data_IF_478569456927
#
_entry.id   IF_478569456927
#
_cell.length_a   1.000
_cell.length_b   1.000
_cell.length_c   1.000
_cell.angle_alpha   90.00
_cell.angle_beta   90.00
_cell.angle_gamma   90.00
#
_symmetry.space_group_name_H-M   'P 1'
#
loop_
_entity.id
_entity.type
_entity.pdbx_description
1 polymer ?
#
# COMPACT_ATOMS: atom_id res chain seq x y z
N UNK A 1 -44.70 30.44 28.55
CA UNK A 1 -45.85 28.83 27.98
C UNK A 1 -44.89 28.97 26.65
N UNK A 2 -43.84 27.24 26.86
CA UNK A 2 -43.68 26.36 27.69
C UNK A 2 -42.78 25.57 28.11
N UNK A 3 -42.03 24.80 29.39
CA UNK A 3 -41.27 24.64 29.43
C UNK A 3 -41.18 23.27 29.53
N UNK A 4 -39.97 22.86 29.58
CA UNK A 4 -39.26 21.15 29.81
C UNK A 4 -40.43 19.91 29.52
N UNK A 5 -39.92 18.84 29.30
CA UNK A 5 -39.50 17.94 29.65
C UNK A 5 -38.70 16.74 28.65
N UNK A 6 -37.63 16.65 28.67
CA UNK A 6 -36.97 15.51 28.27
C UNK A 6 -37.20 13.81 29.46
N UNK A 7 -38.32 12.83 29.18
CA UNK A 7 -38.80 11.79 29.48
C UNK A 7 -37.40 10.90 29.87
N UNK A 8 -37.26 10.25 30.15
CA UNK A 8 -36.15 9.12 30.69
C UNK A 8 -37.45 7.98 30.49
N UNK A 9 -37.15 6.93 29.84
CA UNK A 9 -37.77 5.57 29.26
C UNK A 9 -36.48 4.53 29.74
N UNK A 10 -37.38 3.06 30.38
CA UNK A 10 -36.31 2.40 30.83
C UNK A 10 -36.26 1.17 30.61
N UNK A 11 -34.97 0.45 31.77
CA UNK A 11 -34.62 -0.69 32.12
C UNK A 11 -34.02 -2.08 30.87
N UNK A 12 -33.10 -1.95 31.06
CA UNK A 12 -32.48 -3.79 31.45
C UNK A 12 -33.40 -4.54 30.77
N UNK A 13 -32.56 -5.21 29.54
CA UNK A 13 -32.92 -6.80 29.49
C UNK A 13 -31.98 -8.02 30.36
N UNK A 14 -32.04 -8.52 31.55
CA UNK A 14 -31.28 -9.49 32.10
C UNK A 14 -30.97 -10.54 31.09
N UNK A 15 -29.78 -10.85 30.72
CA UNK A 15 -29.54 -12.41 30.16
C UNK A 15 -29.93 -13.56 30.52
N UNK A 16 -30.60 -14.38 30.40
CA UNK A 16 -30.71 -15.85 30.60
C UNK A 16 -29.44 -16.84 30.64
N UNK A 17 -29.48 -17.76 31.98
CA UNK A 17 -28.33 -18.38 32.40
C UNK A 17 -28.16 -19.35 30.90
N UNK A 18 -27.29 -19.36 30.28
CA UNK A 18 -26.55 -20.56 29.84
C UNK A 18 -25.67 -21.69 30.49
N UNK A 19 -26.00 -23.41 30.48
CA UNK A 19 -25.50 -24.55 31.37
C UNK A 19 -24.00 -24.33 30.64
N UNK A 20 -23.31 -24.75 31.98
CA UNK A 20 -22.04 -25.10 31.87
C UNK A 20 -22.11 -26.38 31.30
N UNK A 21 -20.57 -26.61 30.64
CA UNK A 21 -19.61 -27.79 30.15
C UNK A 21 -18.87 -27.77 31.37
N UNK A 22 -18.15 -29.22 31.43
CA UNK A 22 -17.08 -29.35 32.31
C UNK A 22 -15.64 -29.24 32.39
N UNK A 23 -15.11 -28.93 33.51
CA UNK A 23 -13.22 -28.66 32.65
C UNK A 23 -12.60 -29.61 32.16
N UNK A 24 -11.61 -29.06 31.36
CA UNK A 24 -10.45 -29.76 31.23
C UNK A 24 -9.79 -29.89 32.32
N UNK A 25 -8.71 -31.14 32.33
CA UNK A 25 -7.91 -31.60 33.58
C UNK A 25 -6.68 -31.29 32.66
N UNK A 26 -5.88 -30.33 33.42
CA UNK A 26 -4.91 -29.96 33.68
C UNK A 26 -3.59 -30.98 34.04
N UNK A 27 -2.97 -31.63 33.55
CA UNK A 27 -1.89 -32.23 33.38
C UNK A 27 -0.64 -31.51 33.78
N UNK A 28 0.09 -31.52 34.88
CA UNK A 28 0.91 -31.11 35.41
C UNK A 28 2.45 -31.53 34.54
N UNK A 29 3.40 -30.80 33.67
CA UNK A 29 4.71 -31.10 33.73
C UNK A 29 5.38 -29.75 33.78
N UNK A 30 6.36 -29.75 34.67
CA UNK A 30 7.62 -28.72 35.21
C UNK A 30 7.67 -27.36 34.52
N UNK A 31 7.11 -26.37 35.39
CA UNK A 31 7.93 -24.83 35.60
C UNK A 31 9.12 -24.85 35.98
N UNK A 32 9.82 -24.31 35.18
CA UNK A 32 11.83 -24.08 35.84
C UNK A 32 11.16 -23.12 36.29
N UNK A 33 11.61 -22.78 37.33
CA UNK A 33 12.01 -21.40 38.35
C UNK A 33 12.13 -19.77 37.52
N UNK A 34 11.74 -19.07 37.94
CA UNK A 34 12.12 -17.84 37.68
C UNK A 34 13.56 -17.34 38.13
N UNK A 35 14.47 -16.62 37.00
CA UNK A 35 15.78 -16.55 37.25
C UNK A 35 15.74 -14.79 37.67
N UNK A 36 15.85 -14.45 38.98
CA UNK A 36 15.77 -13.46 39.54
C UNK A 36 16.81 -12.59 39.14
N UNK A 37 16.63 -11.43 37.85
CA UNK A 37 17.79 -10.94 37.33
C UNK A 37 18.39 -9.69 38.72
N UNK A 38 19.03 -9.89 38.86
CA UNK A 38 20.14 -8.78 40.07
C UNK A 38 20.26 -7.08 38.89
N UNK A 39 20.14 -6.20 40.08
CA UNK A 39 20.39 -4.84 39.26
C UNK A 39 21.63 -4.82 38.85
N UNK A 40 21.27 -4.50 37.54
CA UNK A 40 22.26 -3.93 36.81
C UNK A 40 23.51 -2.68 37.20
N UNK A 41 24.78 -3.03 36.94
CA UNK A 41 25.84 -2.07 37.56
C UNK A 41 25.54 -0.91 36.82
N UNK A 42 25.98 -0.08 37.56
CA UNK A 42 25.37 1.93 37.06
C UNK A 42 26.56 1.94 35.86
N UNK A 43 26.16 2.63 34.83
CA UNK A 43 26.50 3.18 33.27
C UNK A 43 27.65 3.82 33.41
N UNK A 44 28.90 3.83 32.95
CA UNK A 44 29.90 4.95 33.03
C UNK A 44 29.23 6.30 32.50
N UNK A 45 30.26 7.31 33.68
CA UNK A 45 29.43 8.53 33.01
C UNK A 45 29.95 9.53 31.80
N UNK A 46 28.87 10.32 31.63
CA UNK A 46 29.22 11.39 30.16
C UNK A 46 30.07 12.14 30.18
N UNK A 47 31.01 12.37 29.04
CA UNK A 47 31.90 13.20 29.45
C UNK A 47 31.37 14.16 29.21
N UNK A 48 31.94 15.42 30.10
CA UNK A 48 31.43 16.36 30.50
C UNK A 48 32.27 17.16 28.93
N UNK A 49 31.24 18.16 28.61
CA UNK A 49 31.97 19.51 27.53
C UNK A 49 32.62 20.31 28.02
N UNK A 50 33.69 20.74 27.50
CA UNK A 50 34.30 21.73 26.99
C UNK A 50 34.61 22.45 25.60
N UNK A 51 33.30 23.43 25.58
CA UNK A 51 33.62 24.22 24.18
C UNK A 51 34.48 25.31 23.24
N UNK A 52 34.57 25.53 22.32
CA UNK A 52 35.51 26.68 21.40
C UNK A 52 36.54 25.74 20.44
N UNK A 53 36.56 26.62 19.35
CA UNK A 53 35.72 26.76 18.20
C UNK A 53 36.88 26.61 17.04
N UNK A 54 36.18 26.65 16.02
CA UNK A 54 36.10 27.26 14.43
C UNK A 54 35.27 27.01 13.36
N UNK A 55 34.53 27.35 13.06
CA UNK A 55 33.96 27.90 11.79
C UNK A 55 34.72 27.39 10.69
N UNK A 56 33.68 26.72 9.45
CA UNK A 56 34.18 26.90 7.96
C UNK A 56 35.12 25.79 7.73
N UNK A 57 34.43 24.66 6.52
CA UNK A 57 34.98 24.07 5.64
C UNK A 57 34.53 22.60 5.37
N UNK A 58 33.34 22.57 4.98
CA UNK A 58 33.12 21.08 4.40
C UNK A 58 31.61 20.96 3.95
N UNK A 59 31.26 21.82 2.94
CA UNK A 59 30.58 21.53 2.14
C UNK A 59 31.21 21.03 0.68
N UNK A 60 30.56 19.29 0.27
CA UNK A 60 31.00 18.65 -0.85
C UNK A 60 32.08 17.61 -0.17
N UNK A 61 31.30 16.75 -0.10
CA UNK A 61 31.51 15.16 -0.46
C UNK A 61 30.20 14.08 0.94
N UNK A 62 29.31 13.83 0.44
CA UNK A 62 28.82 12.79 0.45
C UNK A 62 27.48 12.19 -0.72
N UNK A 63 28.34 12.40 -2.01
CA UNK A 63 27.69 11.57 -3.07
C UNK A 63 28.63 10.61 -3.12
N UNK A 64 28.16 9.90 -2.85
CA UNK A 64 28.78 8.65 -4.12
C UNK A 64 27.73 7.34 -3.44
N UNK A 65 27.32 6.35 -3.75
CA UNK A 65 26.53 5.34 -3.83
C UNK A 65 27.04 3.97 -4.02
N UNK A 66 26.94 3.43 -2.56
CA UNK A 66 27.79 1.65 -2.76
C UNK A 66 26.45 0.67 -2.26
N UNK A 67 25.36 0.54 -3.47
CA UNK A 67 25.18 -0.35 -3.72
C UNK A 67 25.47 -1.04 -4.81
N UNK A 68 26.15 -2.18 -4.72
CA UNK A 68 26.81 -3.13 -5.94
C UNK A 68 25.79 -3.15 -6.77
N UNK A 69 25.51 -2.41 -7.99
CA UNK A 69 24.77 -2.70 -9.18
C UNK A 69 25.11 -3.81 -10.07
N UNK A 70 25.08 -4.84 -9.77
CA UNK A 70 25.45 -6.21 -10.49
C UNK A 70 24.67 -5.94 -11.93
N UNK A 71 25.78 -5.58 -13.27
CA UNK A 71 24.86 -5.20 -14.29
C UNK A 71 23.92 -6.16 -14.86
N UNK A 72 22.68 -6.05 -14.56
CA UNK A 72 21.72 -6.98 -15.26
C UNK A 72 21.82 -7.08 -16.37
N UNK A 73 22.33 -8.10 -17.15
CA UNK A 73 21.80 -8.20 -18.59
C UNK A 73 20.49 -8.06 -19.41
N UNK A 74 20.49 -7.08 -20.20
CA UNK A 74 19.38 -6.29 -20.80
C UNK A 74 18.07 -7.77 -21.01
N UNK A 75 16.89 -7.35 -20.15
CA UNK A 75 15.79 -7.83 -20.13
C UNK A 75 15.37 -9.14 -21.73
N UNK A 76 15.56 -10.28 -21.07
CA UNK A 76 14.64 -10.78 -22.67
C UNK A 76 13.57 -10.95 -22.48
N UNK A 77 13.22 -10.36 -23.72
CA UNK A 77 12.02 -9.76 -24.03
C UNK A 77 10.69 -10.10 -23.40
N UNK A 78 10.24 -9.34 -22.71
CA UNK A 78 8.98 -9.48 -22.09
C UNK A 78 7.43 -9.95 -23.30
N UNK A 79 7.12 -10.63 -22.83
CA UNK A 79 6.16 -11.25 -23.79
C UNK A 79 5.30 -9.97 -24.45
N UNK A 80 5.19 -10.52 -25.46
CA UNK A 80 4.17 -9.30 -26.27
C UNK A 80 2.42 -9.26 -25.89
N UNK A 81 2.57 -7.96 -25.63
CA UNK A 81 1.19 -7.35 -25.24
C UNK A 81 0.10 -7.82 -26.17
N UNK A 82 -0.92 -8.28 -25.48
CA UNK A 82 -1.98 -8.86 -26.44
C UNK A 82 -2.26 -11.00 -26.29
N UNK A 83 -1.44 -11.61 -26.06
CA UNK A 83 -1.42 -13.17 -25.56
C UNK A 83 -1.85 -13.47 -24.15
N UNK A 84 -2.97 -14.64 -24.15
CA UNK A 84 -3.45 -15.07 -22.91
C UNK A 84 -2.50 -15.95 -23.00
N UNK A 85 -1.78 -15.70 -21.42
CA UNK A 85 -0.69 -16.53 -20.75
C UNK A 85 -1.36 -17.98 -19.96
N UNK A 86 -1.14 -19.24 -20.02
CA UNK A 86 -1.43 -20.07 -18.97
C UNK A 86 -0.38 -19.63 -17.83
N UNK A 87 -0.81 -19.63 -16.60
CA UNK A 87 0.01 -19.26 -14.68
C UNK A 87 0.58 -20.71 -14.72
N UNK A 88 1.86 -20.59 -14.83
CA UNK A 88 1.96 -22.17 -13.64
C UNK A 88 1.57 -22.04 -11.80
N UNK A 89 1.22 -22.77 -11.06
CA UNK A 89 0.94 -23.13 -9.99
C UNK A 89 2.58 -23.70 -9.48
N UNK A 90 2.50 -22.56 -8.35
CA UNK A 90 3.44 -22.73 -7.25
C UNK A 90 2.95 -23.73 -6.17
N UNK A 91 3.68 -24.66 -5.22
CA UNK A 91 3.20 -25.58 -4.48
C UNK A 91 2.99 -25.44 -2.50
N UNK A 92 3.27 -24.10 -3.03
CA UNK A 92 3.08 -23.28 -1.75
C UNK A 92 2.93 -21.82 -1.29
N UNK A 93 2.86 -21.01 -0.69
CA UNK A 93 3.02 -20.00 -0.09
C UNK A 93 4.24 -19.37 0.47
N UNK A 94 4.34 -18.66 -0.44
CA UNK A 94 6.13 -18.11 0.21
C UNK A 94 6.15 -16.49 -0.32
N UNK A 95 6.06 -15.67 1.04
CA UNK A 95 6.22 -14.34 0.65
C UNK A 95 7.26 -13.96 0.31
N UNK A 96 7.60 -12.83 -0.64
CA UNK A 96 9.33 -11.94 -0.66
C UNK A 96 9.65 -11.97 0.85
N UNK A 97 10.82 -11.58 0.47
CA UNK A 97 11.72 -11.56 1.59
C UNK A 97 12.42 -9.94 1.40
N UNK A 98 12.42 -9.21 1.83
CA UNK A 98 12.63 -7.44 1.62
C UNK A 98 13.55 -6.59 3.07
N UNK A 99 14.51 -5.99 2.74
CA UNK A 99 14.91 -4.84 4.00
C UNK A 99 14.88 -3.76 3.36
N UNK A 100 14.87 -2.45 4.25
CA UNK A 100 15.10 -1.66 3.69
C UNK A 100 15.78 -0.79 4.28
N UNK A 101 17.03 0.05 4.42
CA UNK A 101 17.79 0.98 4.86
C UNK A 101 18.65 0.26 5.77
N UNK A 102 19.81 -0.09 6.15
CA UNK A 102 20.85 -0.72 6.56
C UNK A 102 20.84 0.67 7.49
N UNK A 103 21.04 -0.19 8.64
CA UNK A 103 21.27 0.87 10.08
C UNK A 103 22.00 0.41 11.25
N UNK A 104 23.25 1.32 11.58
CA UNK A 104 24.48 0.72 12.30
C UNK A 104 23.16 0.79 13.88
N UNK A 105 22.60 0.33 14.32
CA UNK A 105 21.90 -0.60 15.47
C UNK A 105 21.44 -1.41 15.80
N UNK A 106 21.13 -2.19 16.89
CA UNK A 106 20.81 -3.15 16.82
C UNK A 106 19.57 -3.98 16.01
N UNK A 107 18.64 -2.80 15.11
CA UNK A 107 17.69 -3.21 14.29
C UNK A 107 18.10 -3.50 13.22
N UNK A 108 19.31 -3.66 12.85
CA UNK A 108 20.15 -3.30 11.76
C UNK A 108 19.44 -3.33 9.75
N UNK A 109 18.34 -2.90 10.16
CA UNK A 109 17.70 -2.58 8.89
C UNK A 109 16.26 -1.60 9.89
N UNK A 110 15.95 -0.72 8.62
CA UNK A 110 14.47 0.04 9.17
C UNK A 110 13.46 -0.76 9.02
N UNK A 111 13.32 -1.29 8.38
CA UNK A 111 12.38 -2.31 8.61
C UNK A 111 12.73 -3.51 7.35
N UNK A 112 12.41 -4.82 7.49
CA UNK A 112 12.78 -5.99 7.11
C UNK A 112 11.72 -7.34 7.19
N UNK A 113 11.44 -8.12 6.50
CA UNK A 113 10.62 -9.42 6.39
C UNK A 113 10.15 -10.13 5.67
N UNK A 114 9.24 -11.05 5.67
CA UNK A 114 8.22 -11.35 4.91
C UNK A 114 7.04 -10.45 4.23
N UNK A 115 7.39 -9.79 3.00
CA UNK A 115 6.86 -8.62 2.36
C UNK A 115 5.95 -8.50 1.39
N UNK A 116 5.07 -9.57 1.41
CA UNK A 116 4.16 -10.05 -0.18
C UNK A 116 3.39 -8.83 0.26
N UNK A 117 2.67 -8.29 1.14
CA UNK A 117 1.75 -7.57 0.85
C UNK A 117 1.92 -5.70 1.17
N UNK A 118 3.47 -5.78 1.31
CA UNK A 118 4.24 -4.26 1.31
C UNK A 118 3.45 -3.93 0.08
N UNK A 119 2.91 -2.19 -0.23
CA UNK A 119 3.16 -1.34 1.14
C UNK A 119 1.99 -0.60 1.54
N UNK A 120 1.73 0.07 2.26
CA UNK A 120 0.03 0.44 2.77
C UNK A 120 -0.10 1.99 1.79
N UNK A 121 0.74 1.46 0.58
CA UNK A 121 0.42 2.15 -0.83
C UNK A 121 -0.17 1.57 -2.10
N UNK A 122 -0.15 0.55 -1.88
CA UNK A 122 -0.43 -0.38 -2.54
C UNK A 122 -2.06 -0.73 -2.21
N UNK A 123 -3.01 -0.67 -2.71
CA UNK A 123 -4.64 -1.37 -2.33
C UNK A 123 -5.33 -1.50 -3.66
N UNK A 124 -6.19 -2.36 -3.44
CA UNK A 124 -6.29 -3.60 -2.45
C UNK A 124 -5.24 -4.65 -2.93
N UNK A 125 -5.67 -5.55 -1.82
CA UNK A 125 -4.46 -6.56 -2.17
C UNK A 125 -5.32 -7.97 -2.21
N UNK A 126 -7.09 -7.65 -1.88
CA UNK A 126 -8.24 -8.56 -2.04
C UNK A 126 -9.16 -8.07 -2.48
N UNK A 127 -10.19 -8.89 -3.14
CA UNK A 127 -11.35 -8.03 -3.71
C UNK A 127 -12.02 -9.80 -3.41
N UNK A 128 -13.33 -9.30 -2.75
CA UNK A 128 -14.27 -10.03 -2.85
C UNK A 128 -15.60 -10.49 -3.73
N UNK A 129 -15.78 -11.29 -4.68
CA UNK A 129 -16.23 -11.54 -5.66
C UNK A 129 -17.81 -12.36 -5.09
N UNK A 130 -19.06 -11.35 -4.64
CA UNK A 130 -20.29 -12.19 -4.37
C UNK A 130 -21.07 -13.31 -4.88
N UNK A 131 -20.67 -13.43 -6.56
CA UNK A 131 -21.28 -14.21 -7.91
C UNK A 131 -20.48 -15.54 -7.36
N UNK A 132 -19.67 -15.58 -7.45
CA UNK A 132 -18.87 -17.04 -6.74
C UNK A 132 -18.65 -17.59 -5.79
N UNK A 133 -18.82 -16.33 -4.64
CA UNK A 133 -18.57 -16.80 -2.91
C UNK A 133 -16.86 -16.80 -2.88
N UNK A 134 -16.03 -15.93 -3.56
CA UNK A 134 -15.06 -15.83 -3.93
C UNK A 134 -14.17 -14.45 -2.91
N UNK A 135 -12.83 -14.51 -2.24
CA UNK A 135 -11.74 -13.69 -2.47
C UNK A 135 -10.98 -13.78 -2.79
N UNK A 136 -10.63 -13.28 -4.14
CA UNK A 136 -9.58 -12.81 -4.78
C UNK A 136 -8.51 -12.03 -3.87
N UNK A 137 -7.27 -12.86 -4.21
CA UNK A 137 -6.20 -11.74 -3.70
C UNK A 137 -5.23 -11.66 -4.32
N UNK A 138 -3.43 -11.12 -4.24
CA UNK A 138 -2.20 -10.93 -4.72
C UNK A 138 -1.74 -10.86 -3.81
N UNK A 139 -0.32 -11.03 -3.71
CA UNK A 139 0.63 -10.46 -3.18
C UNK A 139 1.81 -10.63 -4.27
N UNK A 140 3.24 -10.27 -3.03
CA UNK A 140 4.58 -10.61 -3.73
C UNK A 140 5.18 -11.86 -3.11
N UNK A 141 5.21 -12.48 -4.01
CA UNK A 141 5.98 -14.12 -3.78
C UNK A 141 7.50 -14.42 -3.73
N UNK A 142 8.23 -15.29 -3.68
CA UNK A 142 9.75 -16.44 -4.38
C UNK A 142 9.65 -17.43 -4.48
N UNK A 143 10.20 -17.68 -5.85
CA UNK A 143 10.26 -19.36 -5.51
C UNK A 143 11.32 -19.29 -4.69
N UNK A 144 11.59 -21.07 -4.23
CA UNK A 144 12.07 -21.65 -3.03
C UNK A 144 13.70 -21.20 -2.78
N UNK A 145 14.26 -21.42 -4.02
CA UNK A 145 15.81 -21.49 -4.19
C UNK A 145 16.01 -19.60 -4.22
N UNK A 146 15.53 -18.97 -4.56
CA UNK A 146 15.77 -17.80 -4.73
C UNK A 146 15.46 -16.79 -4.46
N UNK A 147 15.84 -15.15 -4.08
CA UNK A 147 14.53 -14.42 -3.09
C UNK A 147 14.72 -13.20 -4.51
N UNK A 148 13.96 -13.84 -5.51
CA UNK A 148 12.99 -13.02 -6.34
C UNK A 148 11.90 -12.79 -6.27
N UNK A 149 11.45 -11.80 -7.09
CA UNK A 149 9.73 -11.43 -6.33
C UNK A 149 8.67 -12.00 -7.53
N UNK A 150 7.79 -12.67 -6.91
CA UNK A 150 7.12 -13.22 -8.30
C UNK A 150 5.50 -12.64 -7.97
N UNK A 151 4.54 -12.25 -9.08
CA UNK A 151 3.40 -11.46 -8.43
C UNK A 151 2.42 -12.96 -8.47
N UNK A 152 1.90 -13.23 -7.22
CA UNK A 152 1.19 -14.48 -7.14
C UNK A 152 -0.55 -13.99 -7.09
N UNK A 153 -1.38 -14.90 -7.34
CA UNK A 153 -2.74 -14.94 -7.27
C UNK A 153 -3.50 -15.94 -6.98
N UNK A 154 -4.46 -15.39 -6.18
CA UNK A 154 -5.28 -16.79 -5.60
C UNK A 154 -6.30 -16.24 -5.25
N UNK A 155 -7.29 -17.30 -4.40
CA UNK A 155 -8.95 -16.89 -3.32
C UNK A 155 -8.67 -17.47 -2.93
N UNK A 156 -9.07 -17.46 -1.55
CA UNK A 156 -10.10 -18.12 -0.44
C UNK A 156 -11.36 -18.50 -1.08
N UNK A 157 -11.86 -19.48 -1.22
CA UNK A 157 -13.54 -20.05 -1.72
C UNK A 157 -13.86 -20.31 -0.25
N UNK A 158 -15.14 -19.29 0.05
CA UNK A 158 -15.76 -19.17 1.25
C UNK A 158 -16.87 -20.34 1.36
N UNK A 159 -17.05 -21.04 0.22
CA UNK A 159 -18.15 -21.79 -0.25
C UNK A 159 -17.27 -23.38 0.86
N UNK A 160 -15.83 -23.66 0.38
CA UNK A 160 -15.77 -24.65 0.57
C UNK A 160 -14.33 -24.74 1.88
N UNK A 161 -14.06 -23.32 2.34
CA UNK A 161 -13.19 -22.70 3.26
C UNK A 161 -12.08 -23.54 2.46
N UNK A 162 -11.53 -23.50 1.50
CA UNK A 162 -10.06 -23.79 1.10
C UNK A 162 -9.12 -22.24 0.34
N UNK A 163 -8.24 -22.95 -0.05
CA UNK A 163 -7.42 -21.93 -0.37
C UNK A 163 -6.78 -22.60 -1.66
N UNK A 164 -6.67 -22.15 -2.76
CA UNK A 164 -5.60 -23.29 -3.64
C UNK A 164 -4.82 -22.87 -4.20
N UNK A 165 -3.62 -23.85 -4.59
CA UNK A 165 -1.97 -23.36 -4.98
C UNK A 165 -2.21 -21.91 -5.93
N UNK A 166 -1.56 -20.92 -5.67
CA UNK A 166 -1.26 -19.56 -6.16
C UNK A 166 -0.74 -19.68 -7.68
N UNK A 167 -1.49 -19.16 -8.57
CA UNK A 167 -0.89 -19.08 -9.89
C UNK A 167 0.10 -17.73 -9.90
N UNK A 168 1.70 -18.63 -10.62
CA UNK A 168 2.50 -17.08 -10.76
C UNK A 168 1.95 -16.35 -12.10
N UNK A 169 1.87 -15.44 -11.91
CA UNK A 169 1.51 -13.87 -13.02
C UNK A 169 2.80 -13.94 -13.40
N UNK A 170 4.33 -13.51 -12.86
CA UNK A 170 5.02 -12.85 -13.84
C UNK A 170 5.98 -13.40 -12.60
N UNK A 171 7.62 -13.15 -13.05
CA UNK A 171 8.73 -12.70 -11.82
C UNK A 171 9.36 -11.42 -12.62
N UNK A 172 9.65 -10.83 -11.92
CA UNK A 172 9.75 -9.15 -11.90
C UNK A 172 11.49 -9.10 -11.64
N UNK A 173 12.04 -10.16 -11.42
CA UNK A 173 13.41 -9.95 -11.38
C UNK A 173 14.27 -8.51 -10.42
N UNK A 174 13.02 -8.87 -9.01
CA UNK A 174 13.83 -7.91 -8.17
C UNK A 174 13.42 -8.50 -7.29
N UNK A 175 14.33 -7.91 -5.72
CA UNK A 175 13.69 -8.48 -4.57
C UNK A 175 12.89 -7.75 -3.80
N UNK A 176 13.06 -5.99 -4.72
CA UNK A 176 12.48 -4.86 -3.98
C UNK A 176 10.38 -4.93 -4.18
N UNK A 177 10.25 -4.90 -2.63
CA UNK A 177 8.67 -5.39 -2.48
C UNK A 177 8.22 -4.35 -3.00
N UNK A 178 8.70 -2.82 -3.29
CA UNK A 178 7.73 -2.05 -3.52
C UNK A 178 7.72 -2.04 -5.28
N UNK A 179 8.00 -3.31 -5.44
CA UNK A 179 7.35 -3.68 -7.04
C UNK A 179 5.94 -4.66 -7.24
N UNK A 180 5.81 -4.94 -5.91
CA UNK A 180 4.73 -6.07 -5.54
C UNK A 180 3.32 -5.43 -6.34
N UNK A 181 2.24 -6.44 -6.82
CA UNK A 181 1.21 -6.28 -7.32
C UNK A 181 0.41 -5.77 -6.29
N UNK A 182 -0.94 -5.22 -7.05
CA UNK A 182 -2.38 -4.94 -6.35
C UNK A 182 -3.65 -5.75 -7.54
N UNK A 183 -5.12 -5.98 -7.00
CA UNK A 183 -5.71 -6.63 -7.82
C UNK A 183 -6.75 -5.34 -7.46
N UNK A 184 -7.56 -5.69 -8.64
CA UNK A 184 -8.79 -5.34 -8.98
C UNK A 184 -10.19 -6.41 -9.31
N UNK A 185 -11.30 -6.46 -9.52
CA UNK A 185 -12.30 -6.89 -10.33
C UNK A 185 -13.42 -6.20 -11.19
N UNK A 186 -13.23 -6.44 -12.21
CA UNK A 186 -14.45 -5.43 -12.92
C UNK A 186 -15.69 -5.91 -12.71
N UNK A 187 -16.68 -5.89 -13.64
CA UNK A 187 -18.31 -6.00 -12.99
C UNK A 187 -18.50 -7.32 -14.11
N UNK A 188 -17.84 -7.42 -14.96
CA UNK A 188 -17.50 -8.53 -15.96
C UNK A 188 -16.86 -10.48 -15.14
N UNK A 189 -16.40 -9.71 -14.12
CA UNK A 189 -15.90 -10.57 -13.29
C UNK A 189 -14.26 -10.93 -14.20
N UNK A 190 -13.53 -10.28 -14.18
CA UNK A 190 -12.51 -10.33 -14.74
C UNK A 190 -11.47 -9.95 -13.54
N UNK A 191 -10.04 -10.82 -13.01
CA UNK A 191 -9.78 -10.10 -12.12
C UNK A 191 -8.22 -9.46 -13.08
N UNK A 192 -8.08 -8.47 -12.57
CA UNK A 192 -7.12 -7.13 -13.29
C UNK A 192 -5.84 -7.01 -12.22
N UNK A 193 -4.63 -7.36 -12.61
CA UNK A 193 -3.24 -7.25 -11.84
C UNK A 193 -2.54 -6.13 -12.55
N UNK A 194 -2.63 -5.16 -10.87
CA UNK A 194 -1.59 -3.95 -11.59
C UNK A 194 -0.33 -4.27 -10.98
N UNK A 195 0.94 -4.46 -12.02
CA UNK A 195 2.18 -5.07 -11.40
C UNK A 195 3.20 -3.49 -11.38
N UNK A 196 3.34 -3.04 -9.85
CA UNK A 196 4.05 -2.03 -9.88
C UNK A 196 5.71 -1.82 -10.14
N UNK A 197 6.39 -0.77 -10.09
CA UNK A 197 7.51 -0.65 -10.24
C UNK A 197 7.96 0.43 -9.69
N UNK A 198 9.11 0.20 -8.39
CA UNK A 198 9.47 1.35 -7.59
C UNK A 198 10.41 2.53 -8.24
N UNK A 199 10.09 3.39 -8.75
CA UNK A 199 10.92 4.61 -9.43
C UNK A 199 10.62 4.29 -11.12
N UNK A 200 11.89 4.35 -11.69
CA UNK A 200 12.24 4.24 -13.56
C UNK A 200 12.28 2.85 -13.68
N UNK A 201 13.34 2.55 -12.90
CA UNK A 201 14.32 1.77 -13.00
C UNK A 201 13.73 0.41 -13.97
N UNK A 202 12.41 -0.21 -13.73
CA UNK A 202 11.72 -1.14 -14.27
C UNK A 202 10.91 -0.62 -14.70
N UNK A 203 10.15 -1.58 -15.41
CA UNK A 203 8.64 -1.20 -16.09
C UNK A 203 7.36 -1.74 -15.48
N UNK A 204 6.11 -1.01 -14.90
CA UNK A 204 5.00 -1.35 -14.61
C UNK A 204 4.26 -1.67 -15.59
N UNK A 205 3.34 -3.06 -14.98
CA UNK A 205 2.36 -4.00 -16.21
C UNK A 205 0.77 -3.64 -15.83
N UNK A 206 -0.41 -3.67 -16.52
CA UNK A 206 -1.29 -4.31 -15.87
C UNK A 206 -1.53 -5.42 -17.18
N UNK A 207 -2.61 -6.47 -16.14
CA UNK A 207 -2.52 -7.66 -16.86
C UNK A 207 -4.24 -8.25 -16.21
N UNK A 208 -4.82 -8.85 -17.03
CA UNK A 208 -6.33 -9.13 -16.59
C UNK A 208 -6.63 -10.44 -17.31
N UNK A 209 -7.11 -11.49 -16.29
CA UNK A 209 -7.31 -12.64 -16.59
C UNK A 209 -8.30 -13.39 -17.75
N UNK A 210 -7.99 -14.14 -18.35
CA UNK A 210 -8.35 -15.02 -19.75
C UNK A 210 -9.87 -15.38 -19.85
N UNK A 211 -10.22 -15.29 -18.72
CA UNK A 211 -11.76 -15.78 -18.25
C UNK A 211 -12.53 -14.91 -16.71
N UNK A 212 -13.71 -14.64 -16.53
CA UNK A 212 -13.77 -14.13 -15.46
C UNK A 212 -13.97 -15.06 -14.38
N UNK A 213 -13.40 -14.68 -13.01
CA UNK A 213 -13.00 -15.34 -11.78
C UNK A 213 -12.19 -16.55 -12.14
N UNK A 214 -11.32 -16.66 -12.82
CA UNK A 214 -10.31 -17.75 -12.97
C UNK A 214 -8.67 -16.81 -12.87
N UNK A 215 -7.80 -17.83 -12.04
CA UNK A 215 -6.56 -17.51 -12.44
C UNK A 215 -5.48 -17.98 -12.99
N UNK A 216 -6.16 -19.04 -13.63
CA UNK A 216 -5.48 -19.62 -14.10
C UNK A 216 -4.35 -19.86 -15.58
N UNK A 217 -4.84 -18.03 -16.08
CA UNK A 217 -4.25 -17.42 -17.49
C UNK A 217 -4.47 -15.81 -17.20
N UNK A 218 -3.41 -15.10 -17.89
CA UNK A 218 -3.20 -14.00 -17.61
C UNK A 218 -3.44 -13.12 -19.48
N UNK A 219 -3.61 -12.56 -19.47
CA UNK A 219 -2.86 -11.16 -20.82
C UNK A 219 -2.76 -10.20 -20.59
N UNK A 220 -1.18 -9.10 -20.81
CA UNK A 220 -0.55 -8.50 -20.79
C UNK A 220 -1.44 -7.24 -21.52
N UNK A 221 -1.90 -6.07 -20.75
CA UNK A 221 -2.87 -5.12 -21.63
C UNK A 221 -1.91 -3.74 -21.47
N UNK A 222 -1.04 -3.60 -20.22
CA UNK A 222 -0.44 -2.33 -20.52
C UNK A 222 1.36 -2.48 -20.41
N UNK A 223 1.90 -1.83 -21.08
CA UNK A 223 3.55 -1.50 -20.05
C UNK A 223 3.70 -0.33 -20.07
N UNK A 224 4.16 0.00 -18.97
CA UNK A 224 4.21 1.62 -18.66
C UNK A 224 5.75 2.09 -17.63
N UNK A 225 4.60 2.86 -16.51
CA UNK A 225 5.22 2.85 -15.39
C UNK A 225 4.47 3.98 -14.60
N UNK A 226 4.50 3.20 -13.24
CA UNK A 226 3.63 4.04 -11.73
C UNK A 226 4.16 2.74 -10.45
N UNK A 227 4.08 3.73 -9.41
CA UNK A 227 4.60 3.08 -8.30
C UNK A 227 3.10 3.50 -7.50
N UNK A 228 2.82 2.28 -6.21
CA UNK A 228 2.04 2.69 -5.34
C UNK A 228 0.29 3.03 -6.00
N UNK A 229 0.04 1.71 -6.86
CA UNK A 229 -0.94 1.53 -7.04
C UNK A 229 -2.22 1.57 -6.57
N UNK A 230 -3.35 2.44 -6.73
CA UNK A 230 -4.83 2.27 -6.35
C UNK A 230 -5.51 2.09 -7.18
N UNK A 231 -6.07 1.13 -7.95
CA UNK A 231 -6.82 0.86 -9.54
C UNK A 231 -8.19 0.72 -8.34
N UNK A 232 -9.18 1.61 -8.91
CA UNK A 232 -10.54 1.66 -8.12
C UNK A 232 -11.51 1.32 -9.94
N UNK A 233 -12.49 0.17 -9.75
CA UNK A 233 -13.10 -0.12 -10.88
C UNK A 233 -14.69 0.21 -10.22
N UNK A 234 -14.89 0.86 -11.04
CA UNK A 234 -16.15 2.09 -10.74
C UNK A 234 -17.64 1.60 -11.61
N UNK A 235 -18.33 0.51 -11.13
CA UNK A 235 -19.76 -0.11 -12.33
C UNK A 235 -20.18 1.00 -12.96
N UNK A 236 -20.11 0.39 -14.34
CA UNK A 236 -20.82 0.83 -15.64
C UNK A 236 -20.09 2.35 -15.76
N UNK A 237 -18.76 2.80 -15.59
CA UNK A 237 -18.01 3.61 -15.74
C UNK A 237 -16.81 3.23 -16.41
N UNK A 238 -15.83 2.14 -15.74
CA UNK A 238 -14.67 1.66 -15.98
C UNK A 238 -13.59 1.98 -14.98
N UNK A 239 -12.48 2.17 -14.87
CA UNK A 239 -11.29 2.34 -13.74
C UNK A 239 -11.35 4.01 -13.75
N UNK A 240 -11.07 4.15 -12.46
CA UNK A 240 -10.39 5.39 -11.80
C UNK A 240 -9.02 4.74 -11.16
N UNK A 241 -7.67 5.17 -12.01
CA UNK A 241 -6.37 4.77 -11.01
C UNK A 241 -5.43 5.83 -10.77
N UNK A 242 -5.25 5.85 -9.42
CA UNK A 242 -4.62 7.11 -8.98
C UNK A 242 -3.21 6.05 -8.52
N UNK A 243 -1.74 6.54 -8.89
CA UNK A 243 -0.65 6.51 -8.45
C UNK A 243 0.09 7.58 -8.60
N UNK A 244 1.31 6.95 -7.83
CA UNK A 244 2.74 7.91 -7.86
C UNK A 244 3.72 7.64 -9.60
N UNK A 245 4.05 8.64 -9.84
CA UNK A 245 5.42 8.67 -10.74
C UNK A 245 6.45 9.66 -9.83
N UNK A 246 7.48 9.12 -10.53
CA UNK A 246 8.87 9.72 -10.18
C UNK A 246 9.39 10.52 -11.00
N UNK A 247 9.12 11.37 -10.54
CA UNK A 247 10.33 12.58 -11.04
C UNK A 247 10.23 13.97 -10.14
N UNK A 248 12.26 13.97 -9.71
CA UNK A 248 12.06 15.45 -8.95
C UNK A 248 11.62 14.71 -7.92
N UNK A 249 11.02 13.91 -6.93
CA UNK A 249 9.84 13.56 -6.22
C UNK A 249 8.98 12.91 -6.60
N UNK A 250 8.13 12.54 -5.54
CA UNK A 250 6.85 11.58 -5.43
C UNK A 250 5.92 12.52 -6.04
N UNK A 251 5.14 12.22 -7.50
CA UNK A 251 4.53 13.16 -8.16
C UNK A 251 2.80 12.16 -7.47
N UNK A 252 2.19 12.88 -7.77
CA UNK A 252 0.73 11.96 -7.81
C UNK A 252 -0.02 12.11 -8.99
N UNK A 253 -0.34 10.97 -9.41
CA UNK A 253 -0.92 10.89 -10.67
C UNK A 253 -2.29 10.22 -11.17
N UNK A 254 -3.17 10.18 -11.44
CA UNK A 254 -4.33 9.60 -12.05
C UNK A 254 -4.24 8.84 -14.32
N UNK A 255 -4.81 8.22 -14.21
CA UNK A 255 -5.71 7.32 -14.96
C UNK A 255 -7.03 7.33 -15.05
N UNK A 256 -7.09 7.16 -16.02
CA UNK A 256 -8.88 6.41 -16.67
C UNK A 256 -9.06 5.54 -17.23
N UNK A 257 -10.27 4.56 -17.70
CA UNK A 257 -10.12 3.84 -18.74
C UNK A 257 -11.69 3.22 -18.52
N UNK A 258 -12.45 3.43 -19.42
CA UNK A 258 -13.61 2.70 -19.52
C UNK A 258 -13.70 1.36 -19.67
N UNK A 259 -12.13 0.50 -20.15
CA UNK A 259 -12.37 -1.03 -20.42
C UNK A 259 -11.54 -1.22 -19.93
N UNK A 260 -10.56 -0.81 -19.15
CA UNK A 260 -9.08 -1.25 -18.62
C UNK A 260 -7.72 -1.60 -19.65
N UNK A 261 -8.50 -1.31 -20.84
CA UNK A 261 -7.67 -1.51 -22.15
C UNK A 261 -6.95 -0.23 -22.89
N UNK A 262 -7.56 0.52 -22.97
CA UNK A 262 -7.70 2.26 -23.23
C UNK A 262 -7.29 2.77 -22.23
N UNK A 263 -6.20 3.48 -22.15
CA UNK A 263 -5.75 4.23 -20.54
C UNK A 263 -5.62 5.72 -21.67
N UNK A 264 -6.31 6.78 -20.71
CA UNK A 264 -6.34 8.03 -20.60
C UNK A 264 -4.42 8.48 -20.68
N UNK A 265 -3.98 9.90 -21.51
CA UNK A 265 -2.87 10.07 -20.58
C UNK A 265 -2.68 10.52 -19.15
N UNK A 266 -1.43 10.10 -18.59
CA UNK A 266 -1.43 10.26 -17.27
C UNK A 266 -1.44 11.51 -16.91
N UNK A 267 -2.46 12.14 -15.92
CA UNK A 267 -2.96 13.46 -15.54
C UNK A 267 -1.87 13.72 -13.81
N UNK A 268 -1.35 14.70 -13.91
CA UNK A 268 -1.23 15.16 -12.57
C UNK A 268 -1.84 15.86 -11.41
N UNK A 269 -2.47 15.08 -10.64
CA UNK A 269 -3.00 15.42 -8.99
C UNK A 269 -2.60 16.31 -8.39
N UNK A 270 -0.52 16.28 -8.06
CA UNK A 270 -0.50 17.15 -6.91
C UNK A 270 0.90 16.88 -6.76
N UNK A 271 1.78 18.12 -7.20
CA UNK A 271 3.47 18.21 -6.70
C UNK A 271 3.77 19.32 -5.74
N UNK A 272 3.61 18.86 -4.61
CA UNK A 272 4.66 19.99 -3.84
C UNK A 272 5.87 19.38 -2.90
N UNK A 273 6.68 20.31 -3.03
CA UNK A 273 8.26 20.11 -2.30
C UNK A 273 8.97 18.80 -2.94
N UNK A 274 9.15 17.90 -1.81
CA UNK A 274 9.55 16.65 -2.43
C UNK A 274 8.53 15.78 -2.87
N UNK A 275 6.94 16.04 -2.72
CA UNK A 275 6.33 15.12 -3.15
C UNK A 275 5.46 14.70 -1.72
N UNK A 276 4.57 13.40 -2.16
CA UNK A 276 3.71 12.90 -1.59
C UNK A 276 3.60 11.38 -1.41
N UNK A 277 2.73 10.65 0.13
CA UNK A 277 2.43 9.73 -0.24
C UNK A 277 0.85 9.69 0.05
N UNK A 278 0.35 8.65 -1.34
CA UNK A 278 -1.40 8.56 -1.29
C UNK A 278 -2.19 8.05 -0.26
N UNK A 279 -3.01 7.81 -0.19
CA UNK A 279 -4.41 6.61 -0.08
C UNK A 279 -5.66 6.83 -0.58
N UNK A 280 -6.33 6.00 -0.91
CA UNK A 280 -7.74 6.53 -1.03
C UNK A 280 -8.60 5.21 -1.16
N UNK A 281 -10.06 5.77 -0.77
CA UNK A 281 -11.45 4.98 -1.02
C UNK A 281 -12.52 5.25 -1.85
N UNK A 282 -13.03 4.01 -1.83
CA UNK A 282 -14.72 4.31 -2.81
C UNK A 282 -15.51 4.61 -2.12
N UNK A 283 -16.43 5.06 -2.53
CA UNK A 283 -18.25 5.17 -1.93
C UNK A 283 -19.20 5.29 -3.15
N UNK A 284 -19.47 4.32 -4.08
CA UNK A 284 -20.32 4.50 -5.11
C UNK A 284 -19.58 4.49 -6.34
N UNK A 285 -20.10 6.21 -6.94
CA UNK A 285 -18.88 6.42 -7.81
C UNK A 285 -17.87 7.50 -7.17
N UNK A 286 -17.64 7.70 -6.13
CA UNK A 286 -17.49 8.72 -5.36
C UNK A 286 -15.93 7.79 -5.02
N UNK A 287 -15.01 8.24 -5.30
CA UNK A 287 -13.33 8.29 -4.89
C UNK A 287 -13.01 9.48 -4.50
N UNK A 288 -12.62 9.32 -2.76
CA UNK A 288 -11.56 10.20 -2.16
C UNK A 288 -10.12 9.74 -2.13
N UNK A 289 -9.47 10.65 -1.87
CA UNK A 289 -7.73 10.47 -1.99
C UNK A 289 -7.66 11.62 -0.67
N UNK A 290 -6.69 10.75 0.13
CA UNK A 290 -5.96 11.56 1.58
C UNK A 290 -4.64 11.63 1.11
N UNK A 291 -3.81 12.36 0.92
CA UNK A 291 -2.07 12.71 1.14
C UNK A 291 -1.18 13.70 2.05
N UNK A 292 -0.44 13.62 2.13
CA UNK A 292 0.55 14.38 3.00
C UNK A 292 1.70 14.96 1.93
N UNK A 293 2.45 15.44 2.54
CA UNK A 293 3.63 16.27 1.45
C UNK A 293 4.98 15.86 2.41
N UNK A 294 6.58 16.33 1.30
CA UNK A 294 7.43 15.62 1.79
C UNK A 294 8.42 16.88 2.00
N UNK A 295 8.35 17.68 2.96
CA UNK A 295 9.02 18.91 3.63
C UNK A 295 10.54 18.84 2.82
N UNK A 296 10.75 19.63 1.88
CA UNK A 296 12.30 20.13 1.86
C UNK A 296 13.01 20.86 2.71
N UNK A 297 14.37 20.64 3.34
CA UNK A 297 14.72 19.08 2.59
C UNK A 297 14.75 18.36 3.91
N UNK A 298 14.01 17.82 4.66
CA UNK A 298 13.89 16.85 5.39
C UNK A 298 13.90 15.69 4.56
N UNK A 299 12.43 16.14 4.12
CA UNK A 299 12.36 14.76 2.76
C UNK A 299 11.16 13.94 3.42
N UNK A 300 11.42 12.56 2.81
CA UNK A 300 9.91 11.30 3.12
C UNK A 300 9.65 10.77 4.44
N UNK A 301 10.92 11.16 5.19
CA UNK A 301 10.72 10.82 6.75
C UNK A 301 9.95 11.68 7.52
N UNK A 302 9.76 12.69 7.29
CA UNK A 302 8.95 14.35 7.81
C UNK A 302 7.78 14.51 7.63
N UNK A 303 7.00 13.42 6.77
CA UNK A 303 6.03 13.23 5.96
C UNK A 303 4.70 14.44 6.93
N UNK A 304 4.62 15.44 6.85
CA UNK A 304 3.22 16.13 7.53
C UNK A 304 2.25 16.72 7.28
N UNK A 305 1.22 17.60 7.14
CA UNK A 305 0.10 17.80 6.76
C UNK A 305 -0.68 16.73 6.20
N UNK A 306 -2.01 16.72 6.31
CA UNK A 306 -3.45 15.72 6.03
C UNK A 306 -4.34 16.91 4.50
N UNK A 307 -4.16 16.42 3.48
CA UNK A 307 -4.71 16.55 2.27
C UNK A 307 -5.94 15.27 2.11
N UNK A 308 -6.73 16.48 1.45
CA UNK A 308 -8.36 15.38 0.67
C UNK A 308 -8.73 16.18 -0.35
N UNK A 309 -8.87 15.22 -1.24
CA UNK A 309 -9.98 15.68 -2.49
C UNK A 309 -10.90 14.26 -2.87
N UNK A 310 -11.63 14.94 -3.26
CA UNK A 310 -12.84 13.58 -4.06
C UNK A 310 -13.18 13.78 -5.45
N UNK A 311 -13.44 12.90 -6.10
CA UNK A 311 -14.38 12.97 -7.81
C UNK A 311 -15.35 12.21 -7.48
N UNK A 312 -16.54 12.33 -8.40
CA UNK A 312 -17.49 11.44 -8.54
C UNK A 312 -17.69 11.73 -10.23
N UNK A 313 -16.62 11.82 -11.02
CA UNK A 313 -16.27 11.86 -12.51
C UNK A 313 -15.58 11.44 -13.18
N UNK A 314 -14.53 10.41 -12.48
CA UNK A 314 -13.36 9.39 -12.81
C UNK A 314 -12.14 10.69 -12.96
N UNK A 315 -12.44 11.69 -12.05
CA UNK A 315 -11.02 12.40 -11.76
C UNK A 315 -11.03 13.49 -13.31
N UNK A 316 -11.86 13.80 -13.45
CA UNK A 316 -12.05 15.13 -14.40
C UNK A 316 -12.01 16.54 -13.51
N UNK A 317 -12.77 16.51 -12.67
CA UNK A 317 -13.07 17.34 -11.38
C UNK A 317 -12.93 16.90 -10.07
N UNK A 318 -12.30 17.77 -9.38
CA UNK A 318 -11.99 17.61 -7.79
C UNK A 318 -13.03 18.51 -6.92
N UNK A 319 -13.04 18.01 -5.64
CA UNK A 319 -13.55 18.64 -4.98
C UNK A 319 -12.66 18.44 -3.30
N UNK A 320 -13.06 19.32 -2.46
CA UNK A 320 -13.29 19.27 -1.36
C UNK A 320 -14.00 18.16 -0.29
N UNK A 321 -14.15 17.76 0.52
CA UNK A 321 -15.72 16.75 1.44
C UNK A 321 -16.44 17.66 1.81
N UNK A 322 -16.61 19.42 1.56
CA UNK A 322 -17.45 20.03 1.35
C UNK A 322 -18.20 20.46 0.52
N UNK A 323 -17.32 19.89 -0.94
CA UNK A 323 -18.00 20.28 -2.05
C UNK A 323 -17.63 21.25 -2.84
N UNK A 324 -16.26 22.34 -2.02
CA UNK A 324 -15.77 23.20 -2.75
C UNK A 324 -14.79 22.76 -3.72
N UNK A 325 -14.94 23.16 -5.43
CA UNK A 325 -14.14 22.70 -5.76
C UNK A 325 -12.79 23.35 -6.17
N UNK A 326 -11.73 21.84 -6.33
CA UNK A 326 -10.37 22.26 -6.30
C UNK A 326 -9.82 22.36 -7.61
N UNK A 327 -8.99 23.47 -8.38
CA UNK A 327 -8.58 23.19 -9.23
C UNK A 327 -6.88 22.42 -8.94
N UNK A 328 -6.70 21.40 -10.22
CA UNK A 328 -5.64 20.15 -10.26
C UNK A 328 -4.54 20.57 -11.37
N UNK A 329 -3.36 20.79 -11.33
CA UNK A 329 -2.89 20.20 -10.09
C UNK A 329 -2.73 21.28 -8.70
N UNK A 330 -2.47 20.49 -7.75
CA UNK A 330 -1.88 21.15 -5.99
C UNK A 330 -0.50 21.41 -6.69
N UNK A 331 -0.28 22.27 -6.62
CA UNK A 331 1.12 23.03 -6.48
C UNK A 331 1.78 23.87 -5.29
N UNK A 332 1.15 24.18 -4.27
CA UNK A 332 0.93 24.66 -3.40
C UNK A 332 0.28 24.00 -1.92
N UNK A 333 1.54 24.23 -0.75
CA UNK A 333 0.95 23.54 0.58
C UNK A 333 -0.12 24.38 0.90
N UNK A 334 -1.04 25.98 0.70
CA UNK A 334 -2.22 26.46 0.72
C UNK A 334 -3.12 26.29 -0.06
N UNK A 335 -3.85 25.64 0.00
CA UNK A 335 -4.76 25.07 -1.07
C UNK A 335 -6.46 24.48 -0.04
N UNK A 336 -7.29 24.68 -0.88
CA UNK A 336 -8.58 24.05 -0.05
C UNK A 336 -8.56 22.55 0.47
N UNK A 337 -7.67 22.18 -0.44
CA UNK A 337 -7.35 20.23 -0.20
C UNK A 337 -6.96 20.17 1.27
N UNK A 338 -6.08 21.45 2.20
CA UNK A 338 -5.72 21.20 3.32
C UNK A 338 -6.96 20.85 4.29
N UNK A 339 -6.54 19.52 5.05
CA UNK A 339 -7.77 19.16 6.01
C UNK A 339 -6.85 19.51 7.49
N UNK A 340 -5.65 19.50 7.95
CA UNK A 340 -5.01 19.94 8.66
C UNK A 340 -3.57 20.22 8.63
N UNK A 341 -2.91 21.37 9.26
CA UNK A 341 -1.62 21.62 9.27
C UNK A 341 -0.78 21.29 10.54
N UNK A 342 -0.59 19.93 10.58
CA UNK A 342 0.67 19.42 11.48
C UNK A 342 1.50 19.51 11.23
N UNK A 343 2.10 20.35 10.17
CA UNK A 343 3.08 21.19 10.52
C UNK A 343 3.45 22.26 11.24
N UNK A 344 2.71 22.94 11.40
CA UNK A 344 2.46 23.95 12.58
C UNK A 344 2.51 24.27 14.37
N UNK A 345 2.16 22.16 14.39
CA UNK A 345 2.51 21.59 15.56
C UNK A 345 3.86 20.94 15.81
N UNK A 346 4.46 20.54 14.68
CA UNK A 346 5.81 19.89 14.93
C UNK A 346 5.44 18.51 14.62
N UNK A 347 4.37 18.35 14.12
CA UNK A 347 4.14 16.90 13.62
C UNK A 347 3.92 15.98 12.81
N UNK A 348 4.61 14.92 12.59
CA UNK A 348 4.26 14.01 11.40
C UNK A 348 3.25 13.07 11.28
N UNK A 349 2.73 13.09 10.40
CA UNK A 349 1.38 12.29 9.76
C UNK A 349 1.83 11.46 8.42
N UNK A 350 1.32 9.96 8.96
CA UNK A 350 1.68 8.45 8.07
C UNK A 350 0.41 7.88 8.10
N UNK A 351 -0.21 8.44 6.91
CA UNK A 351 -1.37 7.91 6.35
C UNK A 351 -1.36 6.40 6.16
N UNK A 352 -2.38 5.59 6.29
CA UNK A 352 -2.84 3.81 6.61
C UNK A 352 -4.06 3.71 4.91
N UNK A 353 -4.93 4.41 5.95
CA UNK A 353 -6.23 4.31 5.15
C UNK A 353 -6.92 4.85 5.14
N UNK A 354 -8.13 4.68 3.95
CA UNK A 354 -9.06 6.05 3.89
C UNK A 354 -10.53 5.04 3.57
N UNK A 355 -11.54 5.37 3.84
CA UNK A 355 -12.74 4.42 4.29
C UNK A 355 -13.79 5.80 4.39
N UNK A 356 -15.09 5.64 3.84
CA UNK A 356 -16.27 5.89 4.02
C UNK A 356 -17.15 5.63 5.37
N UNK A 357 -17.88 5.73 5.78
CA UNK A 357 -18.84 5.69 6.64
C UNK A 357 -20.42 5.27 5.70
N UNK A 358 -20.73 4.69 6.52
CA UNK A 358 -22.11 3.63 5.53
C UNK A 358 -23.22 4.46 5.50
#
# INVERSE_FOLDING_TARGET
MITRLWEAAPRRRTPTKQTASPPWTDTATQRSKPVLIGPWPPHPAAPTRTWLAALLTAFLANATPDAVCSAEAPPAASPEPGTVRVCPKDDGYRGIWYSNQPQNDQYVYKYSGGLGTYCAKHRPFAVYAAKVQKTFFCYGGRPKDKNELLHMVSYYDHRTGLVPRPSILLNKRTSDAHDNPVIALDERGHIWIFSSSHGTARPSYISVSGKPYSIEAFRRVYVGNFSYPQPHWIPGHGFLFLHTRYKQGRRLFLMASADGISWSRPRMLAHVQLGHYQISGRCGTKVGTAFNFHPSPQGLNWRTNLYYLETDDLGRTWKTASGQPVPTPLTSLDTPALVHDFRSEGLNVYLKDLAFDA
#
